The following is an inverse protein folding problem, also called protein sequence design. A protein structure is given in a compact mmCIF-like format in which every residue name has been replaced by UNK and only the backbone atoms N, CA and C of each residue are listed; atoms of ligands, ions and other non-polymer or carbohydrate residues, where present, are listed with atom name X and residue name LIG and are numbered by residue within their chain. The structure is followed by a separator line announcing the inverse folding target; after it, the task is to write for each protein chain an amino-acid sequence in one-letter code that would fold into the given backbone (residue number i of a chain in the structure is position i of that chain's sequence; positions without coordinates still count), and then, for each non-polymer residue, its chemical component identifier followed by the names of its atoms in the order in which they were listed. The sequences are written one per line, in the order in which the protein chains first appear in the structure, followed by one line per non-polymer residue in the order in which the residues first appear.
data_IF_253759578110
#
_entry.id   IF_253759578110
#
_cell.length_a   1.000
_cell.length_b   1.000
_cell.length_c   1.000
_cell.angle_alpha   90.00
_cell.angle_beta   90.00
_cell.angle_gamma   90.00
#
_symmetry.space_group_name_H-M   'P 1'
#
loop_
_entity.id
_entity.type
_entity.pdbx_description
1 polymer ?
#
# COMPACT_ATOMS: atom_id res chain seq x y z
N UNK A 1 -22.73 -11.52 -0.16
CA UNK A 1 -23.28 -10.28 -0.81
C UNK A 1 -21.71 -9.56 -0.25
N UNK A 2 -21.18 -9.22 -1.55
CA UNK A 2 -19.88 -8.73 -1.87
C UNK A 2 -19.91 -8.41 -3.34
N UNK A 3 -21.08 -7.84 -4.21
CA UNK A 3 -20.43 -7.13 -5.63
C UNK A 3 -20.02 -5.80 -5.86
N UNK A 4 -18.80 -6.02 -5.61
CA UNK A 4 -17.58 -4.79 -5.62
C UNK A 4 -16.36 -5.13 -6.27
N UNK A 5 -16.04 -6.08 -6.97
CA UNK A 5 -14.87 -6.72 -7.73
C UNK A 5 -14.74 -5.59 -8.68
N UNK A 6 -15.01 -4.54 -9.14
CA UNK A 6 -14.32 -3.55 -9.91
C UNK A 6 -13.14 -3.37 -10.24
N UNK A 7 -12.64 -4.37 -11.56
CA UNK A 7 -11.88 -3.88 -12.14
C UNK A 7 -10.26 -3.41 -11.47
N UNK A 8 -9.70 -4.33 -10.57
CA UNK A 8 -8.43 -3.79 -10.25
C UNK A 8 -7.33 -4.49 -11.49
N UNK A 9 -6.97 -3.70 -11.90
CA UNK A 9 -5.32 -4.48 -12.84
C UNK A 9 -4.74 -5.45 -11.78
N UNK A 10 -4.33 -6.34 -12.02
CA UNK A 10 -3.47 -7.06 -10.96
C UNK A 10 -2.69 -7.09 -9.87
N UNK A 11 -3.17 -6.53 -8.67
CA UNK A 11 -2.81 -5.91 -7.57
C UNK A 11 -2.40 -6.71 -6.95
N UNK A 12 -1.01 -6.55 -7.12
CA UNK A 12 0.24 -7.43 -6.38
C UNK A 12 -0.29 -8.07 -4.50
N UNK A 13 -0.50 -9.25 -4.72
CA UNK A 13 -0.99 -9.70 -3.13
C UNK A 13 -0.33 -9.07 -2.35
N UNK A 14 0.86 -8.99 -2.79
CA UNK A 14 1.83 -7.84 -1.55
C UNK A 14 1.93 -6.66 -1.27
N UNK A 15 1.20 -6.35 -2.37
CA UNK A 15 0.91 -4.58 -2.15
C UNK A 15 -0.17 -4.58 -1.26
N UNK A 16 -1.29 -4.78 -1.53
CA UNK A 16 -2.86 -5.39 -0.94
C UNK A 16 -2.64 -5.59 0.59
N UNK A 17 -1.39 -6.75 0.78
CA UNK A 17 -1.19 -7.39 1.65
C UNK A 17 -0.64 -6.15 3.04
N UNK A 18 0.36 -5.44 2.43
CA UNK A 18 0.79 -4.60 3.24
C UNK A 18 0.30 -3.14 3.28
N UNK A 19 -0.48 -2.65 2.21
CA UNK A 19 -1.16 -1.63 2.42
C UNK A 19 -2.62 -1.66 3.67
N UNK A 20 -3.18 -3.57 3.52
CA UNK A 20 -4.16 -3.59 4.56
C UNK A 20 -3.42 -3.58 5.82
N UNK A 21 -1.86 -4.53 6.09
CA UNK A 21 -1.18 -4.22 7.32
C UNK A 21 -0.93 -2.95 7.80
N UNK A 22 -0.90 -1.99 6.77
CA UNK A 22 -0.73 -0.59 7.49
C UNK A 22 -1.63 0.23 7.87
N UNK A 23 -2.92 -0.33 6.99
CA UNK A 23 -4.01 0.29 7.78
C UNK A 23 -4.51 0.44 9.29
N UNK A 24 -3.91 -1.25 9.03
CA UNK A 24 -4.74 -2.15 10.33
C UNK A 24 -3.80 -1.37 11.66
N UNK A 25 -2.22 -1.38 11.28
CA UNK A 25 -1.30 -1.09 12.28
C UNK A 25 -1.79 0.98 12.65
N UNK A 26 -1.91 1.94 11.65
CA UNK A 26 -1.91 3.11 12.03
C UNK A 26 -3.16 4.23 11.04
N UNK A 27 -4.10 2.70 10.89
CA UNK A 27 -5.39 3.74 10.73
C UNK A 27 -5.20 5.08 9.82
N UNK A 28 -5.59 6.18 10.09
CA UNK A 28 -5.77 7.25 9.09
C UNK A 28 -3.97 7.63 9.06
N UNK A 29 -3.29 7.01 9.79
CA UNK A 29 -1.65 7.48 9.51
C UNK A 29 -1.15 6.47 8.74
N UNK A 30 -1.98 5.51 8.02
CA UNK A 30 -1.11 4.06 6.99
C UNK A 30 -0.70 4.60 5.89
N UNK A 31 -0.95 5.98 5.55
CA UNK A 31 -0.61 6.59 4.29
C UNK A 31 0.81 7.60 4.17
N UNK A 32 0.79 8.41 5.52
CA UNK A 32 1.87 8.67 5.89
C UNK A 32 3.09 7.61 5.88
N UNK A 33 2.85 6.75 6.64
CA UNK A 33 4.08 5.60 7.16
C UNK A 33 4.64 5.31 5.70
N UNK A 34 3.36 4.53 4.67
CA UNK A 34 3.80 4.34 3.21
C UNK A 34 4.65 5.33 2.55
N UNK A 35 4.83 6.82 2.69
CA UNK A 35 5.60 7.17 2.40
C UNK A 35 6.87 7.51 3.28
N UNK A 36 7.01 7.27 4.21
CA UNK A 36 8.05 7.69 4.52
C UNK A 36 9.12 6.32 4.34
N UNK A 37 8.17 5.12 4.30
CA UNK A 37 8.75 3.60 3.82
C UNK A 37 9.12 3.95 2.52
N UNK A 38 8.35 4.23 1.88
CA UNK A 38 8.86 4.70 -0.13
C UNK A 38 10.50 5.74 -0.05
N UNK A 39 9.87 6.87 1.21
CA UNK A 39 11.40 7.18 1.01
C UNK A 39 12.79 6.64 1.35
N UNK A 40 12.82 5.84 2.78
CA UNK A 40 13.97 5.27 3.12
C UNK A 40 14.36 4.06 2.26
N UNK A 41 13.43 3.62 0.93
CA UNK A 41 13.66 2.14 0.43
C UNK A 41 14.24 3.45 -1.04
N UNK A 42 14.54 4.13 -0.97
CA UNK A 42 15.06 5.02 -2.24
C UNK A 42 16.41 4.86 -1.88
N UNK A 43 16.75 4.72 -0.46
CA UNK A 43 18.17 5.28 0.23
C UNK A 43 18.42 3.71 0.68
N UNK A 44 17.65 2.65 0.66
CA UNK A 44 18.08 1.41 1.19
C UNK A 44 18.41 0.16 0.01
N UNK A 45 19.53 0.18 -0.45
CA UNK A 45 20.36 -0.70 -1.60
C UNK A 45 20.15 -2.00 -1.15
N UNK A 46 18.96 -2.37 -0.33
CA UNK A 46 18.69 -3.93 0.17
C UNK A 46 17.11 -3.89 0.59
N UNK A 47 16.25 -3.29 0.59
CA UNK A 47 14.97 -3.62 0.81
C UNK A 47 14.28 -5.14 -0.35
N UNK A 48 14.05 -5.79 0.66
CA UNK A 48 12.92 -6.80 0.43
C UNK A 48 12.05 -6.83 0.08
N UNK A 49 11.77 -5.80 -0.97
CA UNK A 49 10.78 -5.12 -1.87
C UNK A 49 10.93 -4.63 -3.06
N UNK A 50 10.22 -5.15 -3.96
CA UNK A 50 10.58 -4.53 -5.51
C UNK A 50 10.53 -2.89 -5.21
N UNK A 51 11.35 -2.33 -6.31
CA UNK A 51 11.45 -1.23 -6.79
C UNK A 51 9.77 -0.44 -7.33
N UNK A 52 9.57 0.76 -6.09
CA UNK A 52 8.15 0.79 -6.10
C UNK A 52 7.31 0.26 -5.61
N UNK A 53 6.92 -0.71 -5.11
CA UNK A 53 6.86 -1.42 -4.04
C UNK A 53 5.62 -0.50 -3.09
N UNK A 54 6.35 0.44 -2.32
CA UNK A 54 5.65 1.40 -1.66
C UNK A 54 4.76 2.30 -2.12
N UNK A 55 5.35 3.17 -2.96
CA UNK A 55 4.67 3.59 -4.02
C UNK A 55 3.18 3.13 -4.86
N UNK A 56 3.13 1.57 -4.69
CA UNK A 56 1.66 1.08 -5.14
C UNK A 56 1.01 0.79 -4.18
N UNK A 57 1.70 0.38 -2.72
CA UNK A 57 1.14 0.21 -1.66
C UNK A 57 0.22 1.98 -0.81
N UNK A 58 1.24 3.30 -1.09
CA UNK A 58 0.84 4.32 -0.92
C UNK A 58 -0.55 4.35 -1.83
N UNK A 59 -0.63 4.35 -2.51
CA UNK A 59 -1.96 4.05 -4.00
C UNK A 59 -2.79 3.24 -3.20
N UNK A 60 -2.84 1.74 -3.03
CA UNK A 60 -3.75 1.41 -2.51
C UNK A 60 -4.53 1.61 -1.00
N UNK A 61 -3.54 2.45 -0.27
CA UNK A 61 -3.93 2.38 0.97
C UNK A 61 -4.95 3.58 0.56
N UNK A 62 -4.66 4.63 -0.28
CA UNK A 62 -5.55 6.23 -0.89
C UNK A 62 -6.91 5.57 -1.65
N UNK A 63 -7.07 4.50 -2.44
CA UNK A 63 -8.62 3.55 -2.69
C UNK A 63 -8.93 3.00 -1.73
N UNK A 64 -8.25 2.54 -0.59
CA UNK A 64 -9.28 1.86 0.43
C UNK A 64 -9.39 2.70 1.24
N UNK A 65 -9.24 3.89 1.71
CA UNK A 65 -8.84 4.87 2.04
C UNK A 65 -10.90 5.78 2.28
N UNK A 66 -10.26 6.30 0.58
CA UNK A 66 -11.32 6.79 -0.01
C UNK A 66 -12.38 6.17 -0.61
N UNK A 67 -12.70 4.56 -0.57
CA UNK A 67 -13.64 4.14 -1.27
C UNK A 67 -14.38 3.36 0.14
N UNK A 68 -14.47 4.05 1.52
CA UNK A 68 -14.83 3.69 2.51
C UNK A 68 -15.80 4.96 3.45
#
# INVERSE_FOLDING_TARGET
MFKWLHRRKPADPLVESDAQALIERFGKGAHLEAHIRQREAKHAIGGNRPPGHWERVKAAIQTLQNGR
#
